data_IF_299476139396
#
_entry.id   IF_299476139396
#
_cell.length_a   1.000
_cell.length_b   1.000
_cell.length_c   1.000
_cell.angle_alpha   90.00
_cell.angle_beta   90.00
_cell.angle_gamma   90.00
#
_symmetry.space_group_name_H-M   'P 1'
#
loop_
_entity.id
_entity.type
_entity.pdbx_description
1 polymer ?
#
# COMPACT_ATOMS: atom_id res chain seq x y z
N UNK A 1 -1.97 -35.55 -12.19
CA UNK A 1 -2.10 -34.34 -11.36
C UNK A 1 -1.68 -33.95 -13.39
N UNK A 2 -1.99 -32.37 -13.49
CA UNK A 2 -1.89 -31.68 -15.15
C UNK A 2 -0.67 -31.02 -15.37
N UNK A 3 -0.19 -31.26 -15.95
CA UNK A 3 1.26 -30.58 -16.62
C UNK A 3 1.19 -29.81 -17.70
N UNK A 4 1.92 -28.61 -17.49
CA UNK A 4 2.29 -28.27 -18.82
C UNK A 4 2.79 -28.55 -19.55
N UNK A 5 2.00 -29.08 -20.78
CA UNK A 5 3.05 -29.10 -21.91
C UNK A 5 4.15 -28.59 -23.06
N UNK A 6 3.85 -27.04 -23.06
CA UNK A 6 4.86 -26.05 -23.19
C UNK A 6 4.67 -25.41 -22.35
N UNK A 7 6.42 -24.13 -22.25
CA UNK A 7 6.48 -23.14 -21.22
C UNK A 7 5.37 -21.99 -22.00
N UNK A 8 4.86 -21.01 -20.75
CA UNK A 8 4.65 -19.86 -21.15
C UNK A 8 5.19 -18.85 -21.71
N UNK A 9 4.87 -18.01 -22.84
CA UNK A 9 5.87 -17.06 -23.26
C UNK A 9 5.79 -15.42 -22.35
N UNK A 10 7.55 -15.07 -23.39
CA UNK A 10 8.43 -14.19 -21.90
C UNK A 10 6.83 -12.90 -21.88
N UNK A 11 6.19 -12.64 -22.95
CA UNK A 11 5.05 -11.76 -22.68
C UNK A 11 4.32 -12.02 -21.63
N UNK A 12 3.48 -13.16 -21.24
CA UNK A 12 2.32 -13.77 -20.85
C UNK A 12 3.34 -13.63 -18.84
N UNK A 13 4.31 -14.21 -18.79
CA UNK A 13 5.01 -14.21 -17.44
C UNK A 13 5.36 -12.62 -16.94
N UNK A 14 6.01 -12.15 -18.13
CA UNK A 14 6.22 -10.51 -17.86
C UNK A 14 4.84 -9.78 -17.24
N UNK A 15 3.63 -9.91 -17.81
CA UNK A 15 2.32 -9.29 -17.62
C UNK A 15 2.15 -10.00 -16.15
N UNK A 16 1.82 -11.11 -16.27
CA UNK A 16 1.80 -11.62 -14.69
C UNK A 16 2.48 -11.01 -13.55
N UNK A 17 3.65 -11.07 -13.74
CA UNK A 17 4.68 -10.31 -12.73
C UNK A 17 4.33 -9.01 -12.53
N UNK A 18 3.66 -8.23 -13.56
CA UNK A 18 3.27 -6.77 -13.53
C UNK A 18 2.29 -6.63 -12.30
N UNK A 19 1.05 -7.39 -12.65
CA UNK A 19 0.13 -7.45 -12.25
C UNK A 19 0.21 -7.50 -10.59
N UNK A 20 0.89 -8.58 -10.33
CA UNK A 20 1.98 -8.74 -8.90
C UNK A 20 2.22 -7.43 -8.21
N UNK A 21 2.44 -6.76 -9.01
CA UNK A 21 3.95 -5.61 -8.51
C UNK A 21 2.86 -4.15 -8.05
N UNK A 22 1.90 -4.69 -9.43
CA UNK A 22 0.63 -3.51 -9.52
C UNK A 22 -0.60 -2.96 -7.67
N UNK A 23 0.19 -4.17 -7.24
CA UNK A 23 -0.92 -4.66 -6.14
C UNK A 23 -0.43 -3.99 -5.02
N UNK A 24 1.11 -4.02 -4.79
CA UNK A 24 2.29 -3.04 -3.80
C UNK A 24 1.79 -1.35 -4.34
N UNK A 25 1.85 -1.01 -5.45
CA UNK A 25 1.51 0.21 -6.08
C UNK A 25 0.51 1.10 -5.47
N UNK A 26 -0.81 -0.09 -5.62
CA UNK A 26 -2.31 0.80 -4.77
C UNK A 26 -2.24 0.98 -3.69
N UNK A 27 -1.22 -0.25 -2.93
CA UNK A 27 -1.29 -0.22 -1.23
C UNK A 27 -0.47 1.47 -0.98
N UNK A 28 0.87 1.68 -2.12
CA UNK A 28 1.22 3.10 -1.64
C UNK A 28 0.48 4.01 -2.10
N UNK A 29 -0.34 4.12 -2.62
CA UNK A 29 -1.33 5.09 -2.90
C UNK A 29 -1.95 5.38 -1.86
N UNK A 30 -2.68 4.89 -1.55
CA UNK A 30 -3.54 4.83 -0.38
C UNK A 30 -2.51 5.45 1.58
N UNK A 31 -0.82 4.56 1.57
CA UNK A 31 -0.63 4.86 2.65
C UNK A 31 0.39 6.93 2.61
N UNK A 32 0.39 6.91 1.59
CA UNK A 32 1.34 7.76 1.15
C UNK A 32 -0.01 9.64 1.34
N UNK A 33 -1.44 9.20 0.47
CA UNK A 33 -2.29 9.78 0.87
C UNK A 33 -2.65 9.88 2.54
N UNK A 34 -2.83 8.61 3.26
CA UNK A 34 -3.19 8.79 4.60
C UNK A 34 -1.66 9.57 5.43
N UNK A 35 -0.38 9.54 5.12
CA UNK A 35 0.60 10.07 5.73
C UNK A 35 0.44 11.67 5.35
N UNK A 36 0.18 11.98 4.51
CA UNK A 36 -0.46 13.41 4.04
C UNK A 36 -1.24 14.19 4.54
N UNK A 37 -2.12 13.47 5.14
CA UNK A 37 -3.43 13.52 5.89
C UNK A 37 -3.03 13.96 7.15
N UNK A 38 -2.69 12.52 7.68
CA UNK A 38 -2.28 13.14 9.06
C UNK A 38 -0.77 14.15 9.23
N UNK A 39 -0.56 14.44 8.41
CA UNK A 39 0.86 15.95 8.69
C UNK A 39 0.22 17.45 8.59
N UNK A 40 -0.88 17.08 7.84
CA UNK A 40 -1.75 18.20 8.01
C UNK A 40 -2.29 18.68 9.08
N UNK A 41 -2.75 18.09 9.62
CA UNK A 41 -3.53 17.96 10.87
C UNK A 41 -4.85 18.59 10.79
N UNK A 42 -5.51 18.30 9.58
CA UNK A 42 -6.89 18.94 9.20
C UNK A 42 -7.88 17.78 9.19
N UNK A 43 -7.31 16.89 9.59
CA UNK A 43 -8.33 15.57 9.10
C UNK A 43 -8.83 15.14 10.46
N UNK A 44 -10.06 15.50 10.58
CA UNK A 44 -10.71 15.49 12.09
C UNK A 44 -11.51 13.62 12.21
N UNK A 45 -11.19 13.03 11.35
CA UNK A 45 -11.88 11.50 11.44
C UNK A 45 -10.80 10.43 12.12
N UNK A 46 -9.58 11.25 12.12
CA UNK A 46 -8.51 10.23 13.06
C UNK A 46 -8.79 10.30 14.30
N UNK A 47 -9.01 9.25 15.16
CA UNK A 47 -8.84 8.83 16.55
C UNK A 47 -7.11 8.31 16.83
N UNK A 48 -6.64 9.43 17.76
CA UNK A 48 -5.30 9.26 18.05
C UNK A 48 -5.35 9.03 19.60
N UNK A 49 -4.82 7.94 20.27
CA UNK A 49 -4.57 7.95 21.37
C UNK A 49 -3.66 8.68 21.97
N UNK A 50 -3.92 9.59 22.46
CA UNK A 50 -3.18 10.62 23.13
C UNK A 50 -2.69 10.46 24.45
N UNK A 51 -1.55 9.61 24.28
CA UNK A 51 -0.64 9.50 26.01
C UNK A 51 -0.47 11.22 26.11
N UNK A 52 -1.32 11.45 27.41
CA UNK A 52 -1.15 13.10 27.81
C UNK A 52 0.67 13.12 27.83
N UNK A 53 1.02 13.67 27.13
CA UNK A 53 2.21 14.43 27.67
C UNK A 53 2.03 15.72 28.58
N UNK A 54 1.82 15.56 29.83
CA UNK A 54 1.69 16.74 30.70
C UNK A 54 3.05 17.10 30.17
N UNK A 55 2.97 18.45 28.84
CA UNK A 55 3.83 19.36 29.26
C UNK A 55 4.11 20.07 30.36
N UNK A 56 4.63 20.28 30.59
CA UNK A 56 5.12 20.81 32.10
C UNK A 56 6.00 22.34 31.34
N UNK A 57 5.10 23.41 31.50
CA UNK A 57 5.20 24.91 30.69
C UNK A 57 5.17 24.95 29.66
#
# INVERSE_FOLDING_TARGET
>A
MAVPKKRTSKSKCKSRKSQWKHKAYNTYKKSISLGKSIITGKANSFIYIQQKQENSE
#
